data_IF_187446895532
#
_entry.id   IF_187446895532
#
_cell.length_a   1.000
_cell.length_b   1.000
_cell.length_c   1.000
_cell.angle_alpha   90.00
_cell.angle_beta   90.00
_cell.angle_gamma   90.00
#
_symmetry.space_group_name_H-M   'P 1'
#
loop_
_entity.id
_entity.type
_entity.pdbx_description
1 polymer ?
#
# COMPACT_ATOMS: atom_id res chain seq x y z
N UNK A 1 17.51 -9.80 16.45
CA UNK A 1 17.94 -8.31 16.36
C UNK A 1 18.07 -7.47 15.29
N UNK A 2 16.84 -6.57 15.33
CA UNK A 2 16.89 -5.74 14.16
C UNK A 2 17.32 -4.32 14.47
N UNK A 3 18.45 -4.18 14.87
CA UNK A 3 19.15 -3.09 15.16
C UNK A 3 20.36 -2.99 14.55
N UNK A 4 20.82 -3.15 13.79
CA UNK A 4 21.94 -3.10 12.93
C UNK A 4 22.09 -2.13 11.38
N UNK A 5 21.16 -2.00 11.34
CA UNK A 5 20.88 -1.07 9.80
C UNK A 5 20.85 0.51 10.41
N UNK A 6 21.04 1.16 9.25
CA UNK A 6 20.65 2.74 9.13
C UNK A 6 19.09 2.62 8.51
N UNK A 7 18.37 2.23 9.38
CA UNK A 7 17.32 1.98 8.86
C UNK A 7 16.31 3.21 8.59
N UNK A 8 16.65 4.54 8.78
CA UNK A 8 16.28 5.99 8.69
C UNK A 8 16.11 6.45 6.94
N UNK A 9 17.42 6.22 6.58
CA UNK A 9 18.02 5.92 5.33
C UNK A 9 17.38 5.15 4.14
N UNK A 10 17.47 3.63 4.50
CA UNK A 10 16.86 2.64 3.77
C UNK A 10 15.39 2.97 3.75
N UNK A 11 14.44 3.32 4.52
CA UNK A 11 13.46 3.48 5.01
C UNK A 11 12.86 4.78 3.47
N UNK A 12 13.49 5.97 3.75
CA UNK A 12 12.71 7.13 2.54
C UNK A 12 13.29 6.55 1.45
N UNK A 13 15.10 6.16 1.13
CA UNK A 13 15.07 6.11 -0.07
C UNK A 13 14.45 4.82 -1.17
N UNK A 14 14.56 3.49 -0.56
CA UNK A 14 13.81 2.68 -1.03
C UNK A 14 12.51 2.10 -0.89
N UNK A 15 12.08 2.45 -0.06
CA UNK A 15 10.66 1.56 0.52
C UNK A 15 9.62 2.70 -0.22
N UNK A 16 9.77 3.93 -0.63
CA UNK A 16 8.81 4.94 -1.56
C UNK A 16 8.71 4.52 -3.03
N UNK A 17 10.00 4.12 -3.70
CA UNK A 17 10.40 3.86 -4.76
C UNK A 17 9.75 2.21 -4.72
N UNK A 18 9.84 1.36 -3.82
CA UNK A 18 9.53 -0.50 -3.74
C UNK A 18 7.88 -0.44 -3.79
N UNK A 19 6.99 0.21 -3.15
CA UNK A 19 5.78 0.34 -3.71
C UNK A 19 5.17 0.23 -4.63
N UNK A 20 5.28 1.02 -5.91
CA UNK A 20 5.35 1.13 -7.50
C UNK A 20 5.98 -0.23 -7.94
N UNK A 21 6.69 -0.56 -7.72
CA UNK A 21 7.31 -1.82 -8.06
C UNK A 21 6.80 -3.20 -7.05
N UNK A 22 6.64 -3.17 -6.08
CA UNK A 22 5.65 -4.58 -5.77
C UNK A 22 4.00 -4.69 -6.56
N UNK A 23 3.26 -3.46 -6.61
CA UNK A 23 1.95 -3.38 -7.32
C UNK A 23 2.10 -3.97 -8.82
N UNK A 24 3.19 -3.67 -9.71
CA UNK A 24 3.85 -4.19 -10.75
C UNK A 24 4.06 -5.88 -10.60
N UNK A 25 4.68 -6.24 -9.39
CA UNK A 25 5.42 -7.49 -9.27
C UNK A 25 4.04 -8.69 -9.37
N UNK A 26 2.81 -8.20 -8.41
CA UNK A 26 2.29 -8.66 -7.89
C UNK A 26 0.87 -8.39 -9.30
N UNK A 27 1.02 -8.28 -10.34
CA UNK A 27 0.32 -8.27 -11.55
C UNK A 27 -1.08 -7.51 -11.38
N UNK A 28 -0.81 -6.57 -10.38
CA UNK A 28 -2.69 -5.69 -10.18
C UNK A 28 -3.15 -4.61 -11.12
N UNK A 29 -4.59 -5.23 -11.28
CA UNK A 29 -5.41 -4.64 -12.40
C UNK A 29 -6.30 -4.10 -11.78
N UNK A 30 -7.39 -3.24 -12.78
CA UNK A 30 -8.33 -2.59 -12.62
C UNK A 30 -9.52 -3.95 -11.86
N UNK A 31 -10.22 -3.48 -10.95
CA UNK A 31 -11.35 -4.23 -10.83
C UNK A 31 -11.07 -5.93 -9.34
N UNK A 32 -9.44 -5.44 -8.98
CA UNK A 32 -8.53 -6.43 -7.99
C UNK A 32 -9.24 -5.78 -6.83
N UNK A 33 -9.50 -6.74 -6.18
CA UNK A 33 -9.51 -6.63 -4.37
C UNK A 33 -8.20 -6.27 -3.72
N UNK A 34 -7.82 -5.66 -3.08
CA UNK A 34 -6.46 -5.25 -2.33
C UNK A 34 -6.60 -4.88 -0.93
N UNK A 35 -6.17 -5.90 0.05
CA UNK A 35 -5.73 -5.73 1.61
C UNK A 35 -4.25 -5.38 1.48
N UNK A 36 -4.30 -4.23 1.93
CA UNK A 36 -2.68 -3.76 2.24
C UNK A 36 -2.44 -2.81 3.70
N UNK A 37 -1.76 -4.28 4.05
CA UNK A 37 -1.38 -3.97 5.74
C UNK A 37 -0.54 -3.65 6.10
N UNK A 38 -0.27 -3.17 7.02
CA UNK A 38 0.75 -2.25 7.73
C UNK A 38 1.30 -1.23 6.46
N UNK A 39 0.01 -0.44 5.92
CA UNK A 39 0.05 0.53 4.56
C UNK A 39 1.06 1.81 4.99
N UNK A 40 0.60 2.04 6.19
CA UNK A 40 2.11 3.54 6.11
C UNK A 40 1.22 4.23 5.95
N UNK A 41 2.50 5.03 5.31
CA UNK A 41 1.96 6.38 3.86
C UNK A 41 1.27 6.10 2.58
N UNK A 42 1.14 4.39 2.25
CA UNK A 42 0.24 3.98 1.26
C UNK A 42 1.00 4.10 0.10
N UNK A 43 2.32 3.59 0.41
CA UNK A 43 3.34 3.34 -0.85
C UNK A 43 3.25 2.14 -1.94
N UNK A 44 2.19 1.31 -1.61
CA UNK A 44 1.67 0.69 -2.37
C UNK A 44 -0.02 0.20 -2.90
N UNK A 45 -0.80 0.92 -1.99
CA UNK A 45 -2.24 1.67 -1.96
C UNK A 45 -2.59 2.55 -2.53
N UNK A 46 -1.39 3.46 -2.51
CA UNK A 46 -1.77 4.66 -3.61
C UNK A 46 -1.55 4.24 -4.64
N UNK A 47 -0.70 3.22 -5.88
CA UNK A 47 -0.21 2.92 -7.10
C UNK A 47 -1.29 1.80 -7.18
N UNK A 48 -1.63 1.36 -6.12
CA UNK A 48 -2.78 0.04 -6.70
C UNK A 48 -4.01 0.39 -6.84
N UNK A 49 -4.08 1.39 -6.21
CA UNK A 49 -5.80 2.24 -6.94
C UNK A 49 -5.67 2.88 -7.67
N UNK A 50 -4.85 3.56 -8.12
CA UNK A 50 -4.77 4.59 -9.29
C UNK A 50 -4.83 3.18 -10.75
N UNK A 51 -4.16 1.40 -10.30
CA UNK A 51 -4.62 1.44 -11.50
C UNK A 51 -6.21 0.70 -11.80
N UNK A 52 -6.80 1.28 -10.64
CA UNK A 52 -8.37 1.07 -10.94
C UNK A 52 -8.67 -0.37 -9.92
N UNK A 53 -8.07 -0.63 -9.02
CA UNK A 53 -7.85 -1.63 -7.84
C UNK A 53 -8.78 -1.48 -6.55
N UNK A 54 -9.92 -1.84 -5.95
CA UNK A 54 -10.47 -1.51 -4.77
C UNK A 54 -9.42 -1.97 -3.85
N UNK A 55 -8.88 -0.71 -2.50
CA UNK A 55 -7.79 -1.06 -1.93
C UNK A 55 -8.55 -1.05 -0.67
N UNK A 56 -8.40 -1.67 0.43
CA UNK A 56 -8.35 -0.97 1.75
C UNK A 56 -7.27 -1.38 3.11
N UNK A 57 -6.87 -0.37 3.08
CA UNK A 57 -5.33 -0.16 3.47
C UNK A 57 -5.85 0.08 5.20
N UNK A 58 -4.75 -0.47 6.71
CA UNK A 58 -4.66 -0.79 7.42
C UNK A 58 -3.55 -0.47 7.61
N UNK A 59 -3.39 0.13 9.30
CA UNK A 59 -2.32 0.64 9.62
C UNK A 59 -2.13 0.52 11.18
N UNK A 60 -1.16 0.59 12.30
CA UNK A 60 -1.56 0.29 13.37
C UNK A 60 -1.58 2.34 14.11
N UNK A 61 -1.50 3.02 12.90
CA UNK A 61 -1.20 4.28 13.46
C UNK A 61 -2.18 5.17 12.34
N UNK A 62 -3.29 5.66 13.37
CA UNK A 62 -4.36 6.33 13.00
C UNK A 62 -4.24 7.45 12.21
N UNK A 63 -3.16 8.22 12.72
CA UNK A 63 -3.17 9.33 11.60
C UNK A 63 -2.50 9.05 10.24
N UNK A 64 -2.34 7.75 9.76
CA UNK A 64 -1.67 7.51 7.94
C UNK A 64 -3.04 6.85 7.19
N UNK A 65 -4.03 6.89 8.28
CA UNK A 65 -5.45 6.30 7.40
C UNK A 65 -5.83 6.72 5.89
N UNK A 66 -5.00 6.20 4.72
CA UNK A 66 -5.71 7.01 3.35
C UNK A 66 -6.88 6.16 3.06
N UNK A 67 -8.00 7.56 2.77
CA UNK A 67 -9.68 6.89 2.65
C UNK A 67 -9.65 5.96 1.61
N UNK A 68 -10.13 4.91 1.90
CA UNK A 68 -10.44 3.80 0.78
C UNK A 68 -11.42 4.49 0.09
N UNK A 69 -10.69 4.52 -1.50
CA UNK A 69 -11.49 4.67 -2.86
C UNK A 69 -11.69 3.36 -3.63
N UNK A 70 -13.30 3.42 -3.67
CA UNK A 70 -14.32 2.34 -4.23
C UNK A 70 -14.28 1.58 -3.67
N UNK A 71 -15.75 1.73 -3.37
CA UNK A 71 -16.67 0.32 -3.44
C UNK A 71 -17.45 -0.38 -3.70
N UNK A 72 -16.48 -1.11 -5.13
CA UNK A 72 -17.65 -1.75 -5.61
C UNK A 72 -18.67 -2.68 -4.76
N UNK A 73 -19.77 -2.83 -5.02
CA UNK A 73 -21.52 -3.08 -4.42
C UNK A 73 -21.46 -4.21 -3.71
N UNK A 74 -20.57 -5.30 -4.29
CA UNK A 74 -20.18 -6.83 -4.13
C UNK A 74 -19.63 -7.04 -2.62
N UNK A 75 -20.09 -6.85 -1.31
CA UNK A 75 -20.21 -7.38 -0.40
C UNK A 75 -21.30 -8.00 0.18
N UNK A 76 -21.99 -8.63 -0.78
CA UNK A 76 -23.20 -9.79 -0.08
C UNK A 76 -22.76 -11.06 -0.97
#
# INVERSE_FOLDING_TARGET
MWALGDYPSVAADVIAALGPSLVEACGIKAGDRVLDVAAGSGNASIPAARLGAAVVASDLTPSCSSRAVGRPSRWA
#
